data_IF_782391954377
#
_entry.id   IF_782391954377
#
_cell.length_a   1.000
_cell.length_b   1.000
_cell.length_c   1.000
_cell.angle_alpha   90.00
_cell.angle_beta   90.00
_cell.angle_gamma   90.00
#
_symmetry.space_group_name_H-M   'P 1'
#
loop_
_entity.id
_entity.type
_entity.pdbx_description
1 polymer ?
#
# COMPACT_ATOMS: atom_id res chain seq x y z
N UNK A 1 -13.24 8.45 -3.28
CA UNK A 1 -11.87 9.12 -3.38
C UNK A 1 -10.97 8.40 -4.23
N UNK A 2 -10.91 6.87 -3.79
CA UNK A 2 -9.72 5.90 -3.85
C UNK A 2 -8.59 6.31 -2.79
N UNK A 3 -9.19 6.69 -1.47
CA UNK A 3 -7.82 6.43 -0.23
C UNK A 3 -8.39 5.18 0.27
N UNK A 4 -6.67 4.69 0.69
CA UNK A 4 -6.60 3.57 1.42
C UNK A 4 -6.22 3.88 3.03
N UNK A 5 -6.31 2.92 3.77
CA UNK A 5 -6.80 3.39 5.46
C UNK A 5 -6.66 1.60 5.61
N UNK A 6 -5.67 1.53 6.74
CA UNK A 6 -5.14 0.16 7.09
C UNK A 6 -4.64 0.55 8.86
N UNK A 7 -5.57 -0.63 9.51
CA UNK A 7 -5.67 -1.10 11.22
C UNK A 7 -5.17 -2.22 11.06
N UNK A 8 -5.12 -2.53 12.78
CA UNK A 8 -4.27 -3.83 13.26
C UNK A 8 -3.01 -3.99 14.21
N UNK A 9 -2.63 -4.93 14.41
CA UNK A 9 -1.33 -5.18 14.57
C UNK A 9 -0.10 -4.77 14.13
N UNK A 10 0.63 -4.26 14.85
CA UNK A 10 2.45 -3.97 14.40
C UNK A 10 2.81 -5.27 14.05
N UNK A 11 3.87 -5.17 12.88
CA UNK A 11 4.30 -6.16 12.19
C UNK A 11 5.27 -6.81 12.95
N UNK A 12 6.29 -8.35 12.56
CA UNK A 12 6.77 -8.98 13.35
C UNK A 12 8.33 -8.35 12.99
N UNK A 13 9.24 -7.81 13.55
CA UNK A 13 10.68 -7.93 13.74
C UNK A 13 10.45 -6.23 13.17
N UNK A 14 11.20 -6.35 11.58
CA UNK A 14 11.08 -4.91 11.02
C UNK A 14 10.29 -5.08 10.04
N UNK A 15 9.57 -5.71 9.82
CA UNK A 15 8.25 -5.81 9.12
C UNK A 15 7.49 -4.77 9.08
N UNK A 16 6.69 -4.21 7.74
CA UNK A 16 5.64 -2.96 8.00
C UNK A 16 4.66 -3.93 7.64
N UNK A 17 3.57 -4.22 7.20
CA UNK A 17 2.35 -4.93 6.37
C UNK A 17 1.24 -3.75 6.27
N UNK A 18 1.16 -2.61 7.35
CA UNK A 18 0.07 -1.71 7.34
C UNK A 18 0.23 -0.56 5.95
N UNK A 19 1.67 -0.83 5.68
CA UNK A 19 1.80 0.20 4.69
C UNK A 19 2.14 1.55 5.28
N UNK A 20 2.36 1.69 6.56
CA UNK A 20 2.88 2.61 7.28
C UNK A 20 4.33 2.99 6.92
N UNK A 21 4.85 4.26 7.43
CA UNK A 21 6.40 4.58 7.46
C UNK A 21 6.99 4.15 9.02
N UNK A 22 6.04 3.15 9.75
CA UNK A 22 6.60 3.05 11.43
C UNK A 22 5.91 1.20 10.91
N UNK A 23 6.22 0.75 12.61
CA UNK A 23 6.00 -0.37 12.45
C UNK A 23 4.92 -0.62 13.96
N UNK A 24 4.02 0.20 14.06
CA UNK A 24 3.69 0.66 14.92
C UNK A 24 2.19 -0.04 15.31
N UNK A 25 1.44 -0.74 16.00
CA UNK A 25 0.08 -1.26 16.03
C UNK A 25 -0.76 0.27 15.87
N UNK A 26 -1.72 -0.29 14.66
CA UNK A 26 -2.91 1.03 14.41
C UNK A 26 -4.04 0.54 14.78
N UNK A 27 -4.66 1.21 15.87
CA UNK A 27 -5.94 0.65 16.69
C UNK A 27 -7.07 1.29 15.85
N UNK A 28 -6.61 1.83 15.09
CA UNK A 28 -8.31 2.62 14.69
C UNK A 28 -7.76 2.97 13.08
N UNK A 29 -8.59 3.05 12.19
CA UNK A 29 -8.10 3.97 11.15
C UNK A 29 -7.20 4.66 10.49
N UNK A 30 -6.23 4.43 10.07
CA UNK A 30 -5.11 5.75 9.64
C UNK A 30 -4.99 5.71 8.30
N UNK A 31 -4.81 6.10 7.30
CA UNK A 31 -4.58 6.94 5.87
C UNK A 31 -3.12 6.31 5.92
N UNK A 32 -3.04 5.55 4.33
CA UNK A 32 -1.49 5.37 4.17
C UNK A 32 -1.32 6.44 3.01
N UNK A 33 -0.45 7.19 3.31
CA UNK A 33 0.00 8.63 2.65
C UNK A 33 0.88 8.65 1.84
N UNK A 34 1.46 7.07 1.58
CA UNK A 34 2.51 6.62 0.76
C UNK A 34 1.57 6.39 -0.65
N UNK A 35 -0.01 6.61 0.26
CA UNK A 35 -0.93 6.13 -1.77
C UNK A 35 -2.13 7.38 -2.02
N UNK A 36 -2.05 8.55 -0.90
CA UNK A 36 -2.57 9.68 -0.96
C UNK A 36 -3.12 10.33 -2.47
N UNK A 37 -1.63 10.43 -3.01
CA UNK A 37 -1.65 11.02 -4.48
C UNK A 37 -2.12 9.94 -5.73
N UNK A 38 -2.44 8.64 -5.36
CA UNK A 38 -3.28 7.31 -5.92
C UNK A 38 -4.49 7.11 -6.11
N UNK A 39 -4.65 6.98 -7.13
CA UNK A 39 -6.49 6.64 -6.81
C UNK A 39 -6.59 5.26 -7.16
N UNK A 40 -6.78 4.24 -6.31
CA UNK A 40 -6.96 2.43 -5.58
C UNK A 40 -8.08 2.40 -6.17
N UNK A 41 -8.09 1.15 -6.96
CA UNK A 41 -9.26 0.35 -7.51
C UNK A 41 -9.57 -1.06 -6.62
N UNK A 42 -8.49 -1.29 -6.23
CA UNK A 42 -8.18 -2.94 -5.23
C UNK A 42 -7.20 -2.76 -4.57
N UNK A 43 -7.43 -3.54 -3.41
CA UNK A 43 -6.38 -4.24 -2.45
C UNK A 43 -6.89 -5.59 -2.04
N UNK A 44 -5.46 -6.41 -1.79
CA UNK A 44 -5.34 -7.67 -1.50
C UNK A 44 -4.40 -7.63 -0.07
N UNK A 45 -5.26 -8.66 0.68
CA UNK A 45 -3.74 -8.54 1.88
C UNK A 45 -3.70 -9.94 1.91
N UNK A 46 -2.26 -10.10 2.37
CA UNK A 46 -1.60 -11.68 2.91
C UNK A 46 -1.56 -11.63 4.43
N UNK A 47 -0.90 -12.37 4.63
CA UNK A 47 -0.80 -12.93 5.97
C UNK A 47 0.18 -11.64 6.48
N UNK A 48 1.30 -11.02 5.64
CA UNK A 48 2.04 -10.39 6.03
C UNK A 48 2.49 -9.24 4.86
N UNK A 49 2.03 -8.86 4.09
CA UNK A 49 1.61 -7.93 2.92
C UNK A 49 0.34 -7.80 2.48
N UNK A 50 0.74 -6.48 2.03
CA UNK A 50 -0.46 -5.41 1.41
C UNK A 50 0.03 -4.88 -0.02
N UNK A 51 -1.04 -5.91 -1.06
CA UNK A 51 -0.90 -5.34 -2.43
C UNK A 51 -1.95 -4.72 -2.79
N UNK A 52 -1.92 -3.27 -3.59
CA UNK A 52 -2.80 -2.58 -4.15
C UNK A 52 -2.78 -2.09 -5.49
N UNK A 53 -3.84 -2.38 -6.30
CA UNK A 53 -4.25 -1.69 -7.54
C UNK A 53 -4.30 -0.16 -7.67
N UNK A 54 -3.43 0.44 -7.98
CA UNK A 54 -4.09 1.97 -8.41
C UNK A 54 -4.23 2.37 -10.17
N UNK A 55 -5.03 3.11 -10.86
CA UNK A 55 -5.51 3.40 -11.95
C UNK A 55 -4.24 4.44 -12.24
N UNK A 56 -3.36 3.86 -13.19
CA UNK A 56 -2.41 4.40 -13.79
C UNK A 56 -2.52 6.13 -14.21
N UNK A 57 -1.95 7.27 -13.44
CA UNK A 57 -1.81 8.18 -14.32
C UNK A 57 -1.27 8.02 -15.30
N UNK A 58 -0.77 8.96 -16.67
CA UNK A 58 -0.57 9.17 -17.56
C UNK A 58 0.72 8.72 -17.71
N UNK A 59 1.56 8.68 -16.51
CA UNK A 59 2.88 8.88 -16.38
C UNK A 59 3.61 7.92 -15.44
N UNK A 60 2.76 6.81 -14.90
CA UNK A 60 3.23 5.62 -14.04
C UNK A 60 2.62 4.30 -15.47
N UNK A 61 2.53 4.77 -16.40
CA UNK A 61 2.69 3.27 -17.26
C UNK A 61 4.38 2.97 -17.60
N UNK A 62 4.68 2.12 -16.64
CA UNK A 62 5.83 1.15 -17.40
C UNK A 62 5.74 0.22 -18.47
N UNK A 63 5.69 0.60 -19.36
CA UNK A 63 5.17 0.41 -20.62
C UNK A 63 6.37 -1.16 -21.00
N UNK A 64 7.36 -1.41 -20.65
CA UNK A 64 8.03 -2.59 -20.63
C UNK A 64 8.77 -3.09 -19.17
N UNK A 65 7.93 -4.40 -18.88
CA UNK A 65 8.38 -5.02 -17.61
C UNK A 65 9.39 -6.07 -17.45
N UNK A 66 9.12 -5.90 -19.13
CA UNK A 66 10.92 -6.84 -19.20
C UNK A 66 12.21 -6.15 -19.62
N UNK A 67 12.07 -4.80 -19.20
CA UNK A 67 13.32 -4.21 -19.30
C UNK A 67 14.11 -4.31 -17.26
N UNK A 68 13.47 -4.96 -16.33
CA UNK A 68 14.24 -5.05 -15.24
C UNK A 68 14.68 -6.11 -15.00
N UNK A 69 15.85 -6.44 -14.92
CA UNK A 69 16.80 -7.36 -14.97
C UNK A 69 16.90 -7.39 -13.21
#
# INVERSE_FOLDING_TARGET
DGSVYSFGKRGIGRSNYLGHYDTNPQPQPKQIDALATQFVTSVSCGYRHLGVLAKADGGSVDSDFSLRN
#
